data_IF_380181659647
#
_entry.id   IF_380181659647
#
_cell.length_a   1.000
_cell.length_b   1.000
_cell.length_c   1.000
_cell.angle_alpha   90.00
_cell.angle_beta   90.00
_cell.angle_gamma   90.00
#
_symmetry.space_group_name_H-M   'P 1'
#
loop_
_entity.id
_entity.type
_entity.pdbx_description
1 polymer ?
#
# COMPACT_ATOMS: atom_id res chain seq x y z
N UNK A 1 -16.27 -11.79 31.50
CA UNK A 1 -16.05 -10.72 30.45
C UNK A 1 -16.59 -11.13 28.77
N UNK A 2 -17.36 -10.20 28.59
CA UNK A 2 -18.30 -10.33 27.00
C UNK A 2 -17.38 -11.14 26.23
N UNK A 3 -18.17 -11.77 25.12
CA UNK A 3 -17.46 -12.34 24.08
C UNK A 3 -16.82 -11.09 22.83
N UNK A 4 -17.40 -10.38 22.21
CA UNK A 4 -17.00 -9.09 21.32
C UNK A 4 -15.73 -8.33 22.29
N UNK A 5 -15.47 -8.15 23.67
CA UNK A 5 -14.30 -7.71 24.39
C UNK A 5 -13.23 -8.64 24.40
N UNK A 6 -13.36 -10.02 24.67
CA UNK A 6 -12.30 -11.41 24.37
C UNK A 6 -11.99 -11.38 22.78
N UNK A 7 -13.05 -11.23 21.82
CA UNK A 7 -12.29 -11.36 20.40
C UNK A 7 -11.18 -10.04 20.08
N UNK A 8 -11.64 -8.69 20.85
CA UNK A 8 -11.26 -7.95 20.57
C UNK A 8 -9.51 -7.82 21.17
N UNK A 9 -9.19 -8.66 22.58
CA UNK A 9 -8.46 -8.37 23.55
C UNK A 9 -7.75 -9.46 22.86
N UNK A 10 -8.07 -10.44 22.20
CA UNK A 10 -7.16 -11.45 21.65
C UNK A 10 -6.31 -11.20 20.11
N UNK A 11 -7.01 -9.88 19.56
CA UNK A 11 -6.65 -9.70 18.60
C UNK A 11 -5.24 -8.59 18.87
N UNK A 12 -5.40 -7.94 19.79
CA UNK A 12 -4.47 -6.66 20.62
C UNK A 12 -3.55 -7.79 21.13
N UNK A 13 -3.59 -9.04 22.01
CA UNK A 13 -2.65 -9.55 22.54
C UNK A 13 -1.80 -10.17 21.54
N UNK A 14 -1.85 -10.63 20.58
CA UNK A 14 -1.54 -11.47 19.00
C UNK A 14 -0.77 -10.27 18.34
N UNK A 15 -1.52 -8.77 18.18
CA UNK A 15 -0.81 -7.97 17.75
C UNK A 15 0.69 -7.76 18.96
N UNK A 16 0.30 -7.18 19.97
CA UNK A 16 1.34 -6.74 20.49
C UNK A 16 2.64 -7.35 20.54
N UNK A 17 2.73 -8.96 20.20
CA UNK A 17 3.36 -9.92 20.41
C UNK A 17 4.23 -10.08 18.97
N UNK A 18 3.66 -9.77 17.83
CA UNK A 18 4.06 -10.46 16.69
C UNK A 18 5.63 -10.01 16.52
N UNK A 19 5.83 -10.48 15.72
CA UNK A 19 5.90 -12.01 15.10
C UNK A 19 5.78 -13.43 16.40
N UNK A 20 6.07 -13.24 17.59
CA UNK A 20 6.22 -14.37 18.18
C UNK A 20 4.73 -14.72 18.38
N UNK A 21 4.66 -16.15 18.31
CA UNK A 21 3.61 -16.86 18.46
C UNK A 21 3.23 -17.00 19.80
N UNK A 22 1.51 -17.06 19.93
CA UNK A 22 1.24 -17.52 21.70
C UNK A 22 0.40 -18.76 21.57
N UNK A 23 0.67 -19.79 22.19
CA UNK A 23 -0.30 -20.95 22.27
C UNK A 23 -1.56 -21.39 22.55
N UNK A 24 -2.22 -21.80 21.94
CA UNK A 24 -3.72 -22.03 22.25
C UNK A 24 -3.41 -22.14 23.99
N UNK A 25 -3.13 -22.72 24.86
CA UNK A 25 -3.40 -23.08 26.40
C UNK A 25 -3.10 -21.68 26.88
N UNK A 26 -2.11 -21.01 26.70
CA UNK A 26 -1.70 -19.92 27.34
C UNK A 26 -3.05 -18.84 26.88
N UNK A 27 -3.39 -18.71 25.77
CA UNK A 27 -4.42 -17.57 25.45
C UNK A 27 -5.87 -17.87 26.37
N UNK A 28 -5.41 -19.12 26.61
CA UNK A 28 -7.51 -20.17 27.23
C UNK A 28 -7.12 -19.71 28.48
N UNK A 29 -5.67 -19.66 28.81
CA UNK A 29 -5.84 -19.04 30.61
C UNK A 29 -5.49 -18.06 30.70
N UNK A 30 -5.18 -17.05 29.99
CA UNK A 30 -4.79 -15.70 29.90
C UNK A 30 -6.62 -15.10 29.87
N UNK A 31 -7.57 -15.47 28.78
CA UNK A 31 -9.10 -15.08 28.86
C UNK A 31 -9.72 -15.54 29.69
N UNK A 32 -9.23 -16.90 31.05
CA UNK A 32 -10.17 -17.27 31.31
C UNK A 32 -11.52 -18.51 30.62
N UNK A 33 -10.61 -18.83 29.41
CA UNK A 33 -11.77 -20.06 28.72
C UNK A 33 -11.39 -21.26 28.55
N UNK A 34 -11.62 -22.00 27.99
CA UNK A 34 -11.49 -23.48 27.29
C UNK A 34 -10.51 -23.46 26.22
N UNK A 35 -9.44 -24.69 25.77
CA UNK A 35 -9.25 -24.05 24.62
C UNK A 35 -10.13 -24.30 23.13
N UNK A 36 -10.99 -25.21 23.65
CA UNK A 36 -11.98 -25.11 22.82
C UNK A 36 -12.85 -23.70 22.34
N UNK A 37 -13.48 -23.19 23.19
CA UNK A 37 -13.70 -21.50 22.83
C UNK A 37 -12.82 -20.89 22.17
N UNK A 38 -11.74 -21.01 22.97
CA UNK A 38 -10.43 -19.74 22.22
C UNK A 38 -10.44 -20.17 20.42
N UNK A 39 -10.55 -21.47 20.65
CA UNK A 39 -10.23 -21.97 19.48
C UNK A 39 -11.37 -21.44 18.34
N UNK A 40 -12.18 -21.74 19.03
CA UNK A 40 -13.81 -21.49 18.31
C UNK A 40 -14.00 -19.87 17.98
N UNK A 41 -12.99 -19.42 18.99
CA UNK A 41 -12.65 -17.63 18.70
C UNK A 41 -12.22 -16.81 17.99
N UNK A 42 -10.95 -17.92 17.69
CA UNK A 42 -10.26 -17.61 16.77
C UNK A 42 -10.41 -17.74 15.28
N UNK A 43 -11.28 -19.05 15.03
CA UNK A 43 -11.77 -19.31 14.08
C UNK A 43 -13.14 -18.08 13.17
N UNK A 44 -13.81 -17.47 14.51
CA UNK A 44 -14.43 -16.59 14.13
C UNK A 44 -13.98 -15.46 13.88
N UNK A 45 -12.49 -14.95 14.58
CA UNK A 45 -11.69 -13.84 14.11
C UNK A 45 -11.39 -14.35 12.43
N UNK A 46 -10.58 -15.38 12.43
CA UNK A 46 -10.41 -15.94 10.71
C UNK A 46 -11.55 -15.15 9.71
N UNK A 47 -12.94 -15.79 10.20
CA UNK A 47 -13.79 -15.69 9.38
C UNK A 47 -14.23 -13.81 9.25
N UNK A 48 -13.99 -13.16 10.18
CA UNK A 48 -13.72 -11.57 10.13
C UNK A 48 -12.72 -11.30 9.21
N UNK A 49 -11.94 -12.00 8.88
CA UNK A 49 -10.77 -11.38 8.28
C UNK A 49 -9.82 -10.93 8.83
N UNK A 50 -9.44 -11.55 10.27
CA UNK A 50 -8.24 -11.01 11.14
C UNK A 50 -7.10 -12.09 10.51
N UNK A 51 -6.19 -11.51 10.06
CA UNK A 51 -5.25 -12.81 9.48
C UNK A 51 -4.85 -13.43 10.44
N UNK A 52 -4.86 -14.04 11.05
CA UNK A 52 -4.43 -15.56 11.92
C UNK A 52 -3.87 -16.33 11.25
N UNK A 53 -2.64 -16.79 11.62
CA UNK A 53 -1.95 -18.40 11.14
C UNK A 53 -1.74 -18.67 12.26
N UNK A 54 -1.49 -19.86 11.92
CA UNK A 54 -0.79 -20.62 13.23
C UNK A 54 0.17 -21.55 12.60
N UNK A 55 1.66 -21.35 13.44
CA UNK A 55 2.81 -21.57 13.60
C UNK A 55 2.70 -23.00 13.87
N UNK A 56 3.58 -23.85 13.51
CA UNK A 56 3.97 -25.41 13.70
C UNK A 56 4.59 -25.79 14.33
N UNK A 57 5.02 -26.51 15.64
CA UNK A 57 6.29 -27.17 16.16
C UNK A 57 6.18 -27.05 18.06
N UNK A 58 7.23 -27.18 18.74
CA UNK A 58 7.03 -27.61 19.99
C UNK A 58 6.66 -25.67 21.36
N UNK A 59 7.59 -25.17 19.91
CA UNK A 59 7.08 -23.67 20.78
C UNK A 59 5.81 -22.75 19.69
N UNK A 60 4.77 -23.57 18.82
CA UNK A 60 4.55 -23.08 17.77
C UNK A 60 2.91 -22.48 18.52
N UNK A 61 2.25 -21.80 17.88
CA UNK A 61 0.85 -21.13 18.06
C UNK A 61 0.56 -19.95 17.19
N UNK A 62 -0.40 -19.51 17.97
CA UNK A 62 -0.95 -18.41 16.99
C UNK A 62 -0.58 -16.99 16.68
N UNK A 63 -0.35 -16.16 15.24
CA UNK A 63 0.47 -14.94 15.11
C UNK A 63 -0.69 -14.41 14.10
N UNK A 64 -0.57 -12.79 14.48
CA UNK A 64 -1.27 -12.10 13.76
C UNK A 64 -0.26 -11.45 12.69
N UNK A 65 -0.53 -11.88 11.37
CA UNK A 65 -0.05 -10.84 10.31
C UNK A 65 0.51 -9.31 10.50
N UNK A 66 0.95 -8.92 11.07
CA UNK A 66 1.25 -7.32 11.32
C UNK A 66 1.82 -6.61 9.93
N UNK A 67 2.29 -7.06 9.31
CA UNK A 67 3.18 -6.81 8.04
C UNK A 67 2.45 -6.60 7.03
N UNK A 68 1.08 -6.94 6.83
CA UNK A 68 0.52 -7.05 5.99
C UNK A 68 -1.13 -6.45 6.18
N UNK A 69 -1.33 -5.73 7.66
CA UNK A 69 -2.36 -5.46 8.12
C UNK A 69 -2.27 -3.82 9.26
N UNK A 70 -3.16 -3.26 8.64
CA UNK A 70 -3.22 -2.54 9.39
C UNK A 70 -4.22 -2.85 10.59
N UNK A 71 -4.14 -2.19 12.05
CA UNK A 71 -4.74 -2.13 13.31
C UNK A 71 -6.15 -1.37 13.27
N UNK A 72 -7.09 -2.05 13.76
CA UNK A 72 -8.61 -1.75 13.18
C UNK A 72 -8.46 0.34 13.64
N UNK A 73 -8.78 0.85 12.69
CA UNK A 73 -8.17 2.18 12.69
C UNK A 73 -10.20 3.35 12.94
N UNK A 74 -10.40 3.49 14.34
CA UNK A 74 -11.22 4.70 14.32
C UNK A 74 -10.98 5.91 13.86
N UNK A 75 -12.56 6.14 13.19
CA UNK A 75 -12.41 7.11 12.06
C UNK A 75 -14.25 7.76 12.36
N UNK A 76 -14.15 9.00 12.27
CA UNK A 76 -15.17 10.15 12.20
C UNK A 76 -15.39 9.68 11.26
N UNK A 77 -17.49 9.86 11.14
CA UNK A 77 -17.88 10.23 10.08
C UNK A 77 -17.32 10.95 9.26
N UNK A 78 -16.73 12.34 9.36
CA UNK A 78 -15.65 13.28 8.47
C UNK A 78 -14.48 12.97 8.14
N UNK A 79 -13.58 12.20 9.18
CA UNK A 79 -12.37 11.70 8.43
C UNK A 79 -12.50 10.78 7.28
N UNK A 80 -13.50 9.81 7.32
CA UNK A 80 -14.31 8.88 6.85
C UNK A 80 -13.71 9.73 5.15
N UNK A 81 -15.31 10.44 4.95
CA UNK A 81 -15.49 11.17 3.78
C UNK A 81 -14.44 11.69 3.01
N UNK A 82 -13.03 12.29 4.30
CA UNK A 82 -12.34 12.93 3.62
C UNK A 82 -11.18 12.03 3.21
N UNK A 83 -10.86 11.25 3.71
CA UNK A 83 -9.94 10.15 2.86
C UNK A 83 -10.82 9.43 2.02
N UNK A 84 -12.21 9.57 1.73
CA UNK A 84 -12.62 8.74 0.78
C UNK A 84 -12.35 10.04 -0.74
N UNK A 85 -12.57 11.09 -0.47
CA UNK A 85 -12.02 11.93 -1.50
C UNK A 85 -11.14 12.40 -1.83
N UNK A 86 -10.11 11.94 -0.69
CA UNK A 86 -8.54 12.23 -1.46
C UNK A 86 -8.31 10.73 -1.87
N UNK A 87 -9.02 9.65 -1.60
CA UNK A 87 -8.53 8.44 -2.30
C UNK A 87 -9.14 8.28 -4.11
N UNK A 88 -10.31 9.51 -4.07
CA UNK A 88 -11.08 9.30 -5.19
C UNK A 88 -9.91 10.52 -6.09
N UNK A 89 -9.39 11.50 -5.62
CA UNK A 89 -8.52 12.39 -6.14
C UNK A 89 -7.09 11.75 -6.58
N UNK A 90 -6.50 10.67 -5.78
CA UNK A 90 -5.78 10.35 -6.92
C UNK A 90 -6.09 8.89 -7.42
N UNK A 91 -7.32 8.31 -7.73
CA UNK A 91 -7.39 7.41 -8.47
C UNK A 91 -6.55 6.64 -9.74
N UNK A 92 -5.80 8.14 -10.49
CA UNK A 92 -5.18 8.13 -11.49
C UNK A 92 -3.79 7.90 -11.26
N UNK A 93 -3.17 8.04 -10.21
CA UNK A 93 -1.99 7.76 -9.31
C UNK A 93 -1.39 6.31 -9.48
N UNK A 94 0.13 5.90 -9.29
CA UNK A 94 0.32 5.06 -8.98
C UNK A 94 -0.06 4.15 -8.20
N UNK A 95 -0.86 4.27 -7.32
CA UNK A 95 -1.65 4.06 -6.31
C UNK A 95 -3.00 3.62 -6.32
N UNK A 96 -3.94 3.97 -7.89
CA UNK A 96 -4.77 4.17 -8.07
C UNK A 96 -5.69 2.50 -7.48
N UNK A 97 -5.26 1.75 -7.62
CA UNK A 97 -5.44 0.08 -6.98
C UNK A 97 -5.71 -0.29 -5.58
N UNK A 98 -4.69 0.09 -5.23
CA UNK A 98 -4.54 0.68 -3.57
C UNK A 98 -5.42 1.40 -3.00
N UNK A 99 -5.33 2.92 -3.27
CA UNK A 99 -7.00 3.56 -3.22
C UNK A 99 -8.06 3.21 -3.41
N UNK A 100 -8.54 2.10 -4.41
CA UNK A 100 -9.96 1.88 -4.83
C UNK A 100 -10.26 1.00 -3.66
N UNK A 101 -9.32 -0.03 -3.53
CA UNK A 101 -9.41 -0.91 -2.38
C UNK A 101 -10.10 -0.20 -1.11
N UNK A 102 -9.07 0.82 -0.71
CA UNK A 102 -8.93 1.43 0.76
C UNK A 102 -10.15 2.20 0.45
N UNK A 103 -10.54 2.88 -0.47
CA UNK A 103 -11.92 3.42 -0.64
C UNK A 103 -13.45 2.73 -0.43
N UNK A 104 -13.27 1.83 -0.78
CA UNK A 104 -14.16 0.41 -0.52
C UNK A 104 -14.17 -0.39 1.10
N UNK A 105 -13.03 -0.19 1.48
CA UNK A 105 -12.35 -0.26 3.10
C UNK A 105 -13.31 0.48 3.81
N UNK A 106 -12.94 1.84 3.60
CA UNK A 106 -13.96 2.99 4.20
C UNK A 106 -15.05 3.09 4.09
N UNK A 107 -15.57 3.01 2.77
CA UNK A 107 -17.02 3.12 2.54
C UNK A 107 -17.75 2.28 3.89
N UNK A 108 -17.38 0.92 4.04
CA UNK A 108 -17.82 -0.34 4.35
C UNK A 108 -18.12 0.14 5.79
N UNK A 109 -17.24 0.85 6.45
CA UNK A 109 -17.08 0.83 8.12
C UNK A 109 -18.23 2.43 8.11
N UNK A 110 -18.82 2.97 7.32
CA UNK A 110 -19.70 4.12 7.75
C UNK A 110 -21.08 3.07 7.46
N UNK A 111 -21.65 3.66 8.98
CA UNK A 111 -23.34 3.81 8.98
C UNK A 111 -24.00 3.85 7.62
N UNK A 112 -25.16 2.74 7.03
CA UNK A 112 -26.09 3.23 5.94
C UNK A 112 -26.37 4.68 5.62
N UNK A 113 -26.94 5.20 6.49
CA UNK A 113 -27.63 6.64 6.72
C UNK A 113 -26.32 7.77 6.01
N UNK A 114 -25.04 7.17 6.68
CA UNK A 114 -24.10 7.85 6.70
C UNK A 114 -23.05 8.21 5.81
N UNK A 115 -23.43 7.00 4.79
CA UNK A 115 -22.37 6.43 4.04
C UNK A 115 -23.30 7.17 2.72
N UNK A 116 -24.73 6.76 3.12
CA UNK A 116 -25.37 7.43 1.90
C UNK A 116 -25.65 9.17 1.52
N UNK A 117 -25.56 9.64 2.76
CA UNK A 117 -25.16 11.01 2.64
C UNK A 117 -23.87 11.41 1.97
N UNK A 118 -23.21 10.81 2.77
CA UNK A 118 -21.45 11.12 2.05
C UNK A 118 -21.53 11.29 0.88
N UNK A 119 -22.13 9.52 -0.22
CA UNK A 119 -21.82 9.59 -1.77
C UNK A 119 -22.63 10.44 -2.22
N UNK A 120 -24.21 10.69 -1.76
CA UNK A 120 -24.66 11.84 -2.31
C UNK A 120 -23.32 13.37 -2.55
N UNK A 121 -22.69 13.58 -1.22
CA UNK A 121 -21.64 14.70 -1.64
C UNK A 121 -20.87 14.43 -2.10
N UNK A 122 -20.10 13.19 -2.43
CA UNK A 122 -18.77 12.52 -3.56
C UNK A 122 -19.39 12.94 -5.04
N UNK A 123 -20.64 12.85 -5.03
CA UNK A 123 -20.97 12.86 -6.16
C UNK A 123 -21.46 14.21 -6.70
N UNK A 124 -21.10 15.33 -5.88
CA UNK A 124 -21.05 16.63 -6.45
C UNK A 124 -19.65 17.59 -6.63
N UNK A 125 -18.40 16.33 -6.38
CA UNK A 125 -17.15 16.47 -6.52
C UNK A 125 -16.47 15.89 -7.57
N UNK A 126 -16.53 16.87 -9.11
CA UNK A 126 -15.90 16.60 -10.02
C UNK A 126 -14.48 16.64 -9.90
N UNK A 127 -13.45 15.37 -10.08
CA UNK A 127 -12.46 15.29 -10.41
C UNK A 127 -11.77 14.98 -12.20
N UNK A 128 -11.03 15.67 -12.12
CA UNK A 128 -10.62 16.17 -13.35
C UNK A 128 -9.27 14.70 -13.76
N UNK A 129 -9.69 13.73 -15.08
CA UNK A 129 -8.71 12.39 -15.08
C UNK A 129 -9.60 11.47 -15.10
N UNK A 130 -9.29 11.17 -16.59
CA UNK A 130 -10.05 9.56 -16.53
C UNK A 130 -8.37 8.55 -17.04
N UNK A 131 -8.16 7.56 -16.66
CA UNK A 131 -7.98 6.29 -17.96
C UNK A 131 -7.97 5.41 -16.61
N UNK A 132 -8.61 3.82 -17.06
CA UNK A 132 -8.96 2.62 -16.99
C UNK A 132 -7.52 1.69 -16.93
N UNK A 133 -6.34 2.10 -17.38
CA UNK A 133 -5.46 1.16 -17.70
C UNK A 133 -4.13 0.98 -16.69
N UNK A 134 -4.00 1.76 -15.94
CA UNK A 134 -2.92 1.63 -14.88
C UNK A 134 -2.50 0.92 -14.04
N UNK A 135 -3.04 -0.31 -13.54
CA UNK A 135 -3.21 -0.94 -12.48
C UNK A 135 -2.15 -2.06 -12.24
N UNK A 136 -2.11 -2.94 -13.28
CA UNK A 136 -0.80 -3.61 -13.54
C UNK A 136 0.61 -3.38 -13.28
N UNK A 137 0.75 -2.67 -14.32
CA UNK A 137 2.02 -1.86 -13.91
C UNK A 137 2.49 -1.11 -13.11
N UNK A 138 1.41 -0.59 -12.32
CA UNK A 138 2.13 -0.02 -10.95
C UNK A 138 2.30 -0.84 -10.10
N UNK A 139 1.49 -2.00 -10.00
CA UNK A 139 1.71 -2.77 -9.13
C UNK A 139 2.79 -3.51 -8.96
N UNK A 140 3.81 -3.94 -10.35
CA UNK A 140 4.67 -4.34 -10.24
C UNK A 140 6.51 -3.01 -10.01
N UNK A 141 5.28 -2.17 -10.28
CA UNK A 141 6.85 -1.38 -10.27
C UNK A 141 6.82 -1.01 -8.58
N UNK A 142 5.72 -0.71 -7.66
CA UNK A 142 5.76 -0.80 -6.48
C UNK A 142 6.34 -2.09 -5.83
N UNK A 143 6.53 -3.59 -6.04
CA UNK A 143 6.62 -4.22 -5.88
C UNK A 143 8.10 -4.22 -5.68
N UNK A 144 8.60 -3.78 -7.16
CA UNK A 144 10.18 -3.47 -7.07
C UNK A 144 10.56 -2.30 -6.15
N UNK A 145 10.08 -1.58 -6.21
CA UNK A 145 10.37 -0.49 -4.92
C UNK A 145 10.53 -1.18 -4.06
N UNK A 146 9.79 -1.55 -3.33
CA UNK A 146 9.38 -2.42 -1.97
C UNK A 146 10.38 -3.15 -1.77
N UNK A 147 10.94 -4.12 -2.55
CA UNK A 147 12.23 -5.38 -2.61
C UNK A 147 13.29 -5.06 -2.76
N UNK A 148 13.39 -3.69 -3.75
CA UNK A 148 14.74 -2.60 -3.74
C UNK A 148 15.21 -3.80 -4.98
N UNK A 149 14.23 -4.37 -5.96
CA UNK A 149 14.86 -5.14 -6.82
C UNK A 149 14.49 -4.44 -8.47
N UNK A 150 15.92 -4.70 -9.46
CA UNK A 150 15.60 -4.20 -10.58
C UNK A 150 14.16 -4.41 -11.47
N UNK A 151 13.94 -3.55 -12.29
CA UNK A 151 12.53 -3.63 -13.06
C UNK A 151 13.29 -3.69 -14.36
N UNK A 152 12.31 -4.30 -15.16
CA UNK A 152 12.47 -4.42 -16.73
C UNK A 152 10.84 -3.69 -17.43
N UNK A 153 11.56 -3.05 -18.21
CA UNK A 153 10.06 -2.25 -18.47
C UNK A 153 10.10 -2.36 -19.91
N UNK A 154 8.99 -2.07 -20.58
CA UNK A 154 9.02 -1.67 -22.13
C UNK A 154 8.41 -0.53 -22.39
N UNK A 155 9.34 0.05 -22.97
CA UNK A 155 8.70 1.76 -22.44
C UNK A 155 9.05 2.14 -24.01
N UNK A 156 7.60 3.23 -24.32
CA UNK A 156 7.60 3.89 -25.43
C UNK A 156 8.00 5.42 -25.40
N UNK A 157 9.54 5.40 -25.87
CA UNK A 157 9.66 7.14 -25.95
C UNK A 157 8.94 7.94 -26.53
N UNK A 158 9.20 9.43 -26.30
CA UNK A 158 8.31 10.46 -26.89
C UNK A 158 8.21 10.44 -28.87
N UNK A 159 8.74 10.07 -29.09
CA UNK A 159 8.56 9.69 -30.51
C UNK A 159 9.62 8.72 -31.14
N UNK A 160 9.77 7.38 -30.21
CA UNK A 160 10.61 6.68 -31.09
C UNK A 160 9.96 5.51 -30.71
N UNK A 161 10.75 4.09 -31.07
CA UNK A 161 10.47 2.67 -31.23
C UNK A 161 10.51 2.22 -29.65
N UNK A 162 9.36 1.49 -29.31
CA UNK A 162 9.17 0.69 -28.06
C UNK A 162 10.57 -0.15 -27.74
N UNK A 163 11.03 0.43 -26.97
CA UNK A 163 12.08 -0.51 -26.10
C UNK A 163 11.98 -1.05 -24.66
N UNK A 164 12.91 -1.68 -24.47
CA UNK A 164 13.61 -2.47 -23.43
C UNK A 164 14.09 -1.69 -22.51
N UNK A 165 13.80 -1.70 -20.88
CA UNK A 165 14.61 -0.47 -20.30
C UNK A 165 14.80 -1.57 -18.89
N UNK A 166 16.03 -1.88 -18.45
CA UNK A 166 16.37 -2.51 -17.31
C UNK A 166 16.60 -1.29 -16.29
N UNK A 167 15.53 -0.97 -15.34
CA UNK A 167 15.96 -0.02 -14.57
C UNK A 167 15.79 -0.11 -12.62
N UNK A 168 16.76 0.25 -11.99
CA UNK A 168 16.94 0.55 -10.38
C UNK A 168 15.94 1.53 -10.28
N UNK A 169 14.94 1.17 -9.87
CA UNK A 169 13.56 1.88 -9.23
C UNK A 169 14.02 3.05 -8.39
N UNK A 170 14.14 4.17 -7.99
CA UNK A 170 14.30 4.83 -7.06
C UNK A 170 12.77 6.06 -6.37
N UNK A 171 11.79 5.94 -7.21
CA UNK A 171 10.57 6.55 -6.35
C UNK A 171 9.49 6.95 -7.45
N UNK A 172 8.55 7.30 -7.08
CA UNK A 172 7.34 8.19 -8.04
C UNK A 172 7.74 9.29 -7.79
N UNK A 173 7.49 10.70 -8.96
CA UNK A 173 7.60 11.93 -9.24
C UNK A 173 6.34 12.48 -9.83
N UNK A 174 5.31 13.16 -9.51
CA UNK A 174 4.33 13.99 -9.29
C UNK A 174 5.02 14.90 -10.38
N UNK A 175 4.73 15.25 -11.90
CA UNK A 175 4.98 16.85 -12.31
C UNK A 175 3.57 17.32 -12.23
N UNK A 176 3.69 18.37 -11.48
CA UNK A 176 2.46 19.68 -11.79
C UNK A 176 2.62 20.52 -12.66
N UNK A 177 4.10 20.95 -13.57
CA UNK A 177 3.79 21.98 -13.79
C UNK A 177 3.86 21.76 -15.94
N UNK A 178 5.05 21.07 -16.12
CA UNK A 178 5.54 20.79 -17.63
C UNK A 178 4.75 19.53 -17.49
N UNK A 179 3.85 19.00 -18.68
CA UNK A 179 4.02 17.57 -19.07
C UNK A 179 3.14 16.74 -17.43
N UNK A 180 1.86 17.11 -17.10
CA UNK A 180 1.31 16.93 -16.05
C UNK A 180 1.44 15.41 -15.89
N UNK A 181 1.65 14.36 -14.97
CA UNK A 181 1.81 13.56 -14.45
C UNK A 181 2.59 12.32 -13.62
N UNK A 182 2.56 10.83 -13.37
CA UNK A 182 3.56 10.51 -12.76
C UNK A 182 4.23 10.05 -13.33
N UNK A 183 5.68 9.84 -12.82
CA UNK A 183 6.72 9.65 -13.71
C UNK A 183 7.76 8.59 -12.84
N UNK A 184 8.20 7.50 -12.82
CA UNK A 184 8.95 6.34 -12.22
C UNK A 184 10.41 7.13 -12.32
N UNK A 185 11.09 7.90 -11.29
CA UNK A 185 12.36 7.60 -11.38
C UNK A 185 13.07 6.77 -10.78
N UNK A 186 14.03 6.32 -12.00
CA UNK A 186 15.17 5.15 -11.83
C UNK A 186 16.17 5.38 -12.20
N UNK A 187 17.54 4.53 -12.22
CA UNK A 187 18.70 4.98 -13.07
C UNK A 187 18.59 3.93 -13.67
N UNK A 188 18.64 4.27 -15.20
CA UNK A 188 18.60 3.65 -16.53
C UNK A 188 20.04 2.91 -16.71
N UNK A 189 19.89 1.53 -16.58
CA UNK A 189 20.94 0.51 -16.66
C UNK A 189 22.08 0.99 -18.44
N UNK A 190 20.88 1.40 -18.96
CA UNK A 190 21.20 1.35 -20.28
C UNK A 190 21.92 2.57 -21.16
N UNK A 191 21.56 3.85 -20.03
CA UNK A 191 21.87 5.33 -20.06
C UNK A 191 22.41 5.60 -19.67
N UNK A 192 22.93 4.58 -18.10
CA UNK A 192 23.85 4.58 -17.43
C UNK A 192 23.88 6.48 -16.52
N UNK A 193 22.13 6.56 -16.32
CA UNK A 193 21.74 8.04 -15.70
C UNK A 193 20.38 8.10 -14.85
N UNK A 194 19.80 8.43 -14.45
CA UNK A 194 18.56 9.09 -13.77
C UNK A 194 18.15 9.53 -14.77
N UNK A 195 16.88 8.84 -14.87
CA UNK A 195 15.80 9.10 -15.86
C UNK A 195 14.18 9.10 -15.22
N UNK A 196 13.42 10.39 -15.47
CA UNK A 196 11.46 9.82 -15.26
C UNK A 196 11.52 9.13 -16.26
N UNK A 197 10.83 8.12 -16.08
CA UNK A 197 9.61 7.15 -17.19
C UNK A 197 8.29 7.41 -17.13
N UNK A 198 7.55 8.10 -17.94
CA UNK A 198 6.32 8.39 -17.53
C UNK A 198 5.17 6.97 -17.63
N UNK A 199 4.19 7.31 -16.51
CA UNK A 199 3.57 6.30 -16.03
C UNK A 199 2.69 5.54 -17.47
N UNK A 200 2.16 6.96 -18.15
CA UNK A 200 1.09 6.73 -18.94
C UNK A 200 2.47 6.03 -20.44
N UNK A 201 3.64 5.82 -20.74
CA UNK A 201 4.70 5.59 -21.75
C UNK A 201 4.84 4.09 -20.95
N UNK A 202 4.62 3.66 -19.79
CA UNK A 202 5.31 2.41 -19.77
C UNK A 202 3.96 1.36 -20.24
N UNK A 203 4.45 0.53 -21.01
CA UNK A 203 2.92 -0.77 -21.44
C UNK A 203 3.73 -2.42 -20.97
N UNK A 204 4.54 -2.48 -20.32
CA UNK A 204 4.56 -3.56 -19.48
C UNK A 204 5.80 -3.33 -18.41
N UNK A 205 5.86 -4.14 -17.50
CA UNK A 205 7.05 -3.84 -16.25
C UNK A 205 7.23 -5.24 -15.93
N UNK A 206 8.13 -5.70 -15.55
CA UNK A 206 8.61 -7.08 -14.67
C UNK A 206 9.42 -7.05 -13.84
N UNK A 207 9.36 -7.20 -12.57
CA UNK A 207 10.30 -7.37 -10.89
C UNK A 207 11.46 -8.28 -11.74
N UNK A 208 12.77 -8.33 -12.12
CA UNK A 208 14.13 -9.31 -12.09
C UNK A 208 14.45 -9.53 -10.74
N UNK A 209 15.14 -10.34 -10.46
CA UNK A 209 15.55 -11.13 -9.38
C UNK A 209 16.58 -10.60 -8.44
N UNK A 210 17.30 -9.61 -9.34
CA UNK A 210 18.46 -8.63 -9.07
C UNK A 210 17.93 -7.75 -8.16
N UNK A 211 18.68 -7.82 -7.40
CA UNK A 211 19.08 -6.51 -6.20
C UNK A 211 19.49 -5.13 -6.84
N UNK A 212 18.93 -3.69 -6.72
CA UNK A 212 19.49 -3.01 -7.26
C UNK A 212 20.94 -2.94 -6.40
N UNK A 213 22.04 -2.34 -7.11
CA UNK A 213 23.65 -2.63 -7.32
C UNK A 213 23.89 -1.09 -6.51
N UNK A 214 23.34 -0.27 -6.59
CA UNK A 214 23.82 1.09 -5.49
C UNK A 214 22.37 2.13 -5.60
N UNK A 215 22.27 2.43 -4.30
CA UNK A 215 21.21 3.85 -4.42
C UNK A 215 22.05 4.76 -4.90
N UNK A 216 21.88 5.14 -6.22
CA UNK A 216 22.26 6.12 -6.57
C UNK A 216 21.70 7.64 -6.01
N UNK A 217 21.89 7.91 -4.89
CA UNK A 217 21.26 8.57 -4.03
C UNK A 217 21.73 9.85 -4.47
N UNK A 218 23.30 10.16 -5.28
CA UNK A 218 23.87 11.70 -5.20
C UNK A 218 23.66 12.26 -6.81
N UNK A 219 23.31 10.59 -7.83
CA UNK A 219 22.72 11.31 -8.90
C UNK A 219 21.09 11.87 -9.00
N UNK A 220 20.68 11.12 -8.27
CA UNK A 220 19.08 11.12 -7.66
C UNK A 220 18.94 12.60 -7.13
N UNK A 221 19.67 13.11 -6.15
CA UNK A 221 19.82 14.37 -5.23
C UNK A 221 19.98 15.80 -6.23
N UNK A 222 21.09 15.30 -7.32
CA UNK A 222 21.16 16.23 -8.13
C UNK A 222 20.19 16.63 -9.42
N UNK A 223 19.83 15.45 -10.01
CA UNK A 223 18.34 15.15 -10.68
C UNK A 223 17.11 15.82 -10.11
N UNK A 224 16.63 15.54 -8.52
CA UNK A 224 15.63 16.31 -8.37
C UNK A 224 15.99 18.04 -8.46
N UNK A 225 17.32 18.43 -7.37
CA UNK A 225 17.30 19.56 -7.62
C UNK A 225 17.72 20.25 -8.98
N UNK A 226 17.85 19.61 -9.93
CA UNK A 226 17.94 20.56 -11.18
C UNK A 226 16.39 20.91 -11.80
N UNK A 227 15.14 19.63 -11.58
CA UNK A 227 13.91 19.90 -11.90
C UNK A 227 13.24 20.90 -10.63
N UNK A 228 13.76 20.76 -9.45
CA UNK A 228 13.05 22.01 -8.56
C UNK A 228 12.24 20.74 -7.54
N UNK A 229 12.32 19.47 -7.82
CA UNK A 229 11.42 18.58 -7.10
C UNK A 229 11.95 17.93 -5.92
N UNK A 230 11.11 17.47 -5.14
CA UNK A 230 11.53 16.61 -3.72
C UNK A 230 10.58 16.03 -3.43
N UNK A 231 10.76 14.78 -2.82
CA UNK A 231 10.04 13.76 -1.84
C UNK A 231 8.94 13.92 -1.14
N UNK A 232 8.13 13.17 -1.07
CA UNK A 232 7.14 13.71 0.14
C UNK A 232 7.80 13.28 1.55
N UNK A 233 9.00 12.79 1.61
CA UNK A 233 9.28 12.71 2.67
C UNK A 233 10.36 13.62 3.48
N UNK A 234 10.43 14.64 2.51
CA UNK A 234 11.52 15.37 2.75
C UNK A 234 10.84 16.97 3.19
N UNK A 235 9.60 16.90 2.90
CA UNK A 235 8.37 18.28 2.99
C UNK A 235 7.95 18.09 4.43
N UNK A 236 7.83 17.03 5.49
CA UNK A 236 7.49 16.08 6.68
C UNK A 236 8.67 17.17 7.68
N UNK A 237 10.05 16.93 7.28
CA UNK A 237 11.06 17.60 8.39
C UNK A 237 10.82 19.46 8.10
N UNK A 238 10.40 19.45 7.04
CA UNK A 238 10.26 21.06 7.44
C UNK A 238 9.19 22.44 7.53
N UNK A 239 8.28 21.27 8.83
CA UNK A 239 7.00 21.89 9.36
C UNK A 239 7.33 21.36 10.64
#
# INVERSE_FOLDING_TARGET
MNRTDRLYAIVEELRAVSPRPRSAAWLADRFEVSTRTLERDLDSLRQAGVPIYAENGRRGGYVVDTEHTLPPLGMTAGEALAVVVALSAIADSPFGSAAQTARQKVLATLPAPVRDRQLALSRQIAVVGESDGCSAVTGVVNEGLARGQVIRLRYRGSDGPVTRRDVEPMGWLQSRDVARGWYLVAWCRLRQSVRGFRLDRILDAEVLPEAVRHPHNDDLDAELARIGARFFSDVEESS
#
